data_IF_435190635364
#
_entry.id   IF_435190635364
#
_cell.length_a   1.000
_cell.length_b   1.000
_cell.length_c   1.000
_cell.angle_alpha   90.00
_cell.angle_beta   90.00
_cell.angle_gamma   90.00
#
_symmetry.space_group_name_H-M   'P 1'
#
loop_
_entity.id
_entity.type
_entity.pdbx_description
1 polymer ?
#
# COMPACT_ATOMS: atom_id res chain seq x y z
N UNK A 1 15.95 -0.35 0.32
CA UNK A 1 14.82 -0.19 0.75
C UNK A 1 14.08 0.75 -0.08
N UNK A 2 12.22 1.01 0.03
CA UNK A 2 11.93 1.33 -1.22
C UNK A 2 11.78 2.90 -1.58
N UNK A 3 13.27 3.05 -2.64
CA UNK A 3 13.29 4.56 -2.09
C UNK A 3 12.37 5.10 -3.35
N UNK A 4 11.42 4.54 -4.06
CA UNK A 4 10.58 5.29 -5.18
C UNK A 4 9.54 5.76 -4.94
N UNK A 5 9.06 5.47 -3.76
CA UNK A 5 7.82 6.00 -2.98
C UNK A 5 7.74 7.69 -2.92
N UNK A 6 6.67 8.17 -3.73
CA UNK A 6 6.80 9.84 -4.11
C UNK A 6 6.07 10.68 -3.22
N UNK A 7 5.11 10.09 -2.05
CA UNK A 7 4.18 10.61 -1.47
C UNK A 7 2.77 10.61 -2.65
N UNK A 8 2.44 9.60 -3.19
CA UNK A 8 1.22 9.58 -4.16
C UNK A 8 -0.03 9.32 -3.75
N UNK A 9 0.24 9.58 -2.68
CA UNK A 9 -1.39 8.43 -1.45
C UNK A 9 -1.92 7.58 -2.02
N UNK A 10 -1.71 6.82 -2.77
CA UNK A 10 -2.00 4.86 -3.09
C UNK A 10 -2.64 4.63 -2.08
N UNK A 11 -1.33 4.02 -1.53
CA UNK A 11 -1.73 3.89 -0.03
C UNK A 11 -2.76 3.94 0.93
N UNK A 12 -3.54 5.43 0.74
CA UNK A 12 -4.21 5.93 1.97
C UNK A 12 -5.77 5.68 1.18
N UNK A 13 -5.96 5.40 -0.12
CA UNK A 13 -6.87 5.36 -0.67
C UNK A 13 -7.92 4.53 0.08
N UNK A 14 -7.54 3.25 -0.86
CA UNK A 14 -8.16 1.76 -0.68
C UNK A 14 -7.20 1.14 0.65
N UNK A 15 -7.15 0.71 1.65
CA UNK A 15 -6.75 -0.12 2.44
C UNK A 15 -7.63 -1.59 3.01
N UNK A 16 -7.02 -2.59 2.34
CA UNK A 16 -7.40 -3.81 3.42
C UNK A 16 -7.12 -4.49 4.29
N UNK A 17 -7.51 -4.99 5.20
CA UNK A 17 -6.65 -5.79 6.09
C UNK A 17 -7.62 -6.93 7.10
N UNK A 18 -7.15 -7.78 7.66
CA UNK A 18 -8.43 -8.98 7.51
C UNK A 18 -8.95 -8.49 9.48
N UNK A 19 -8.18 -7.32 9.80
CA UNK A 19 -8.92 -6.57 11.33
C UNK A 19 -9.68 -5.81 11.19
N UNK A 20 -11.17 -6.07 12.06
CA UNK A 20 -12.56 -5.44 11.89
C UNK A 20 -11.73 -4.16 12.66
N UNK A 21 -12.30 -3.02 12.69
CA UNK A 21 -12.14 -1.88 13.59
C UNK A 21 -11.96 -1.92 14.70
N UNK A 22 -13.16 -2.52 15.31
CA UNK A 22 -12.70 -3.18 16.82
C UNK A 22 -11.70 -3.78 17.40
N UNK A 23 -10.75 -4.46 16.21
CA UNK A 23 -9.75 -5.47 16.56
C UNK A 23 -8.40 -4.39 16.29
N UNK A 24 -8.85 -3.55 15.66
CA UNK A 24 -7.47 -2.71 14.93
C UNK A 24 -7.48 -1.59 16.41
N UNK A 25 -8.32 -1.09 16.88
CA UNK A 25 -8.84 -0.57 18.17
C UNK A 25 -8.03 -1.29 19.48
N UNK A 26 -8.37 -2.63 19.64
CA UNK A 26 -8.09 -3.62 20.46
C UNK A 26 -6.48 -3.46 20.96
N UNK A 27 -6.00 -3.89 19.41
CA UNK A 27 -4.55 -4.30 19.45
C UNK A 27 -3.80 -2.78 19.53
N UNK A 28 -4.43 -1.55 18.98
CA UNK A 28 -3.65 -0.55 19.04
C UNK A 28 -3.62 -0.63 21.03
N UNK A 29 -4.47 0.03 21.42
CA UNK A 29 -4.89 -0.29 23.24
C UNK A 29 -3.89 -1.16 23.65
N UNK A 30 -3.93 -2.51 23.62
CA UNK A 30 -3.05 -3.64 24.25
C UNK A 30 -1.29 -3.04 23.53
N UNK A 31 -1.32 -2.95 22.80
CA UNK A 31 0.31 -2.32 22.62
C UNK A 31 0.82 -1.31 22.92
N UNK A 32 -0.02 -0.03 23.11
CA UNK A 32 0.39 0.85 23.84
C UNK A 32 0.58 0.69 25.55
N UNK A 33 -0.64 -0.21 25.71
CA UNK A 33 -0.39 -0.20 27.12
C UNK A 33 1.09 -1.22 27.28
N UNK A 34 1.44 -2.42 26.86
CA UNK A 34 2.85 -2.42 27.11
C UNK A 34 3.57 -2.55 26.42
N UNK A 35 4.09 -0.85 25.74
CA UNK A 35 5.16 -0.18 25.16
C UNK A 35 5.29 -1.16 23.64
N UNK A 36 4.89 -1.80 22.95
CA UNK A 36 4.88 -2.75 22.47
C UNK A 36 4.67 -1.52 20.78
N UNK A 37 5.75 -1.40 19.92
CA UNK A 37 5.77 -0.55 18.42
C UNK A 37 4.67 -1.54 18.04
N UNK A 38 3.40 -0.84 17.10
CA UNK A 38 2.57 -1.53 16.70
C UNK A 38 2.11 -0.54 15.33
N UNK A 39 2.06 -0.77 14.53
CA UNK A 39 1.31 -0.39 13.17
C UNK A 39 -0.06 -0.07 12.98
N UNK A 40 -0.43 -0.86 14.37
CA UNK A 40 -2.07 -0.59 14.15
C UNK A 40 -2.38 0.12 15.53
N UNK A 41 -1.27 1.00 16.03
CA UNK A 41 -1.39 2.58 17.00
C UNK A 41 -2.08 3.44 16.02
N UNK A 42 -1.08 3.77 14.60
CA UNK A 42 -1.69 4.41 13.53
C UNK A 42 -2.44 4.34 12.81
N UNK A 43 -2.72 2.95 12.79
CA UNK A 43 -4.29 2.31 11.90
C UNK A 43 -5.80 2.84 12.55
N UNK A 44 -5.61 2.82 14.51
CA UNK A 44 -6.58 3.01 15.06
C UNK A 44 -6.77 4.83 15.16
N UNK A 45 -5.54 5.33 14.64
CA UNK A 45 -5.89 7.10 14.86
C UNK A 45 -5.80 7.71 13.79
N UNK A 46 -5.49 6.92 12.43
CA UNK A 46 -5.93 7.30 11.40
C UNK A 46 -6.84 6.81 10.15
N UNK A 47 -7.10 5.68 10.13
CA UNK A 47 -7.75 5.05 9.79
C UNK A 47 -9.32 4.85 9.74
N UNK A 48 -10.04 5.06 8.56
CA UNK A 48 -11.50 5.50 8.65
C UNK A 48 -12.06 4.40 8.11
N UNK A 49 -12.83 3.43 8.94
CA UNK A 49 -13.96 2.56 7.93
C UNK A 49 -14.11 2.47 6.67
N UNK A 50 -14.48 1.85 5.35
CA UNK A 50 -15.04 1.99 4.36
C UNK A 50 -15.76 1.28 3.84
N UNK A 51 -17.06 1.31 3.59
CA UNK A 51 -18.14 0.41 2.53
C UNK A 51 -17.69 0.32 1.63
N UNK A 52 -17.87 -1.38 1.30
CA UNK A 52 -17.82 -1.36 -0.43
C UNK A 52 -18.20 -0.48 -1.20
N UNK A 53 -19.27 0.04 -1.12
CA UNK A 53 -19.26 0.64 -1.76
C UNK A 53 -18.47 2.04 -2.37
N UNK A 54 -18.24 2.98 -0.97
CA UNK A 54 -17.49 4.12 -0.76
C UNK A 54 -15.66 3.49 -1.60
N UNK A 55 -15.17 2.21 -1.17
CA UNK A 55 -14.43 1.69 -1.93
C UNK A 55 -13.88 1.47 -2.98
N UNK A 56 -15.28 0.79 -3.74
CA UNK A 56 -15.73 1.24 -4.96
C UNK A 56 -15.13 2.46 -5.77
N UNK A 57 -16.13 3.03 -5.15
CA UNK A 57 -15.94 5.13 -6.16
C UNK A 57 -14.59 5.40 -5.95
N UNK A 58 -13.59 4.80 -5.33
CA UNK A 58 -12.11 5.28 -4.84
C UNK A 58 -11.06 4.58 -5.43
N UNK A 59 -11.80 3.38 -5.54
CA UNK A 59 -10.32 2.12 -6.36
C UNK A 59 -11.05 1.55 -6.93
N UNK A 60 -11.76 1.28 -7.63
CA UNK A 60 -12.79 0.46 -8.52
C UNK A 60 -12.16 -0.90 -8.82
N UNK A 61 -10.55 -0.65 -9.53
CA UNK A 61 -10.42 -1.87 -9.95
C UNK A 61 -9.44 -2.62 -8.70
N UNK A 62 -8.88 -1.68 -7.97
CA UNK A 62 -8.22 -2.71 -6.66
C UNK A 62 -9.53 -3.43 -6.03
N UNK A 63 -11.08 -2.46 -5.86
CA UNK A 63 -11.79 -3.03 -4.83
C UNK A 63 -12.85 -4.68 -4.92
N UNK A 64 -12.43 -4.59 -6.46
CA UNK A 64 -13.69 -5.63 -7.52
C UNK A 64 -12.20 -6.80 -6.74
N UNK A 65 -11.21 -6.79 -6.27
CA UNK A 65 -10.41 -8.04 -6.64
C UNK A 65 -10.75 -8.40 -5.31
N UNK A 66 -10.69 -7.80 -4.01
CA UNK A 66 -10.94 -7.82 -2.70
C UNK A 66 -12.06 -9.18 -2.33
N UNK A 67 -11.68 -9.93 -1.34
CA UNK A 67 -12.70 -10.87 -1.22
C UNK A 67 -13.61 -10.17 -0.29
N UNK A 68 -14.81 -10.92 -0.46
CA UNK A 68 -16.58 -10.32 -0.27
C UNK A 68 -16.36 -9.95 1.49
N UNK A 69 -15.42 -10.45 2.45
CA UNK A 69 -15.43 -10.55 3.83
C UNK A 69 -14.17 -9.26 3.60
N UNK A 70 -13.73 -9.07 3.29
CA UNK A 70 -12.70 -7.90 3.42
C UNK A 70 -12.94 -6.30 4.19
N UNK A 71 -12.45 -6.00 4.91
CA UNK A 71 -12.67 -4.97 5.72
C UNK A 71 -11.44 -3.70 5.33
N UNK A 72 -12.59 -3.03 4.86
CA UNK A 72 -12.05 -1.62 3.54
C UNK A 72 -11.60 -0.46 4.86
N UNK A 73 -10.62 0.11 4.32
CA UNK A 73 -10.42 1.69 5.38
C UNK A 73 -9.82 2.63 4.08
N UNK A 74 -9.79 3.31 4.69
CA UNK A 74 -9.09 5.04 4.01
C UNK A 74 -8.06 5.32 5.16
N UNK A 75 -7.17 6.25 4.87
CA UNK A 75 -6.24 7.04 5.65
C UNK A 75 -6.83 8.54 5.57
N UNK A 76 -6.86 9.29 7.13
CA UNK A 76 -6.93 10.67 6.98
C UNK A 76 -5.69 11.42 6.93
N UNK A 77 -4.42 10.49 6.43
CA UNK A 77 -3.47 11.39 6.10
C UNK A 77 -3.67 11.38 4.49
N UNK A 78 -4.39 11.10 4.06
CA UNK A 78 -4.76 11.44 2.32
C UNK A 78 -4.76 12.88 2.59
N UNK A 79 -4.00 13.85 1.80
CA UNK A 79 -4.37 15.25 1.53
C UNK A 79 -5.20 15.58 0.91
N UNK A 80 -5.85 16.64 0.55
CA UNK A 80 -6.73 17.42 -0.66
C UNK A 80 -5.77 17.15 -2.09
N UNK A 81 -4.93 17.75 -1.87
CA UNK A 81 -4.05 17.33 -3.26
C UNK A 81 -3.46 15.83 -3.27
N UNK A 82 -4.57 15.31 -3.03
CA UNK A 82 -3.49 14.18 -3.20
C UNK A 82 -2.66 13.15 -2.61
N UNK A 83 -1.52 13.54 -1.67
CA UNK A 83 -0.33 13.34 -1.23
C UNK A 83 -0.29 12.40 -0.14
N UNK A 84 0.31 11.76 0.25
CA UNK A 84 0.63 11.85 1.69
C UNK A 84 0.81 12.44 2.95
N UNK A 85 0.54 13.01 3.92
CA UNK A 85 0.98 13.84 4.45
C UNK A 85 1.58 13.51 5.43
N UNK A 86 1.98 11.95 6.15
CA UNK A 86 2.39 11.46 6.75
C UNK A 86 4.07 10.57 6.27
N UNK A 87 4.67 11.22 5.10
CA UNK A 87 5.33 10.42 4.06
C UNK A 87 6.68 10.17 4.85
N UNK A 88 7.17 11.23 5.66
CA UNK A 88 8.06 11.27 6.29
C UNK A 88 8.30 10.27 7.81
N UNK A 89 7.29 10.47 8.50
CA UNK A 89 6.94 9.46 9.56
C UNK A 89 5.79 8.43 8.89
N UNK A 90 5.65 7.78 8.18
CA UNK A 90 5.12 6.37 7.20
C UNK A 90 5.63 5.33 8.42
N UNK A 91 4.37 4.34 8.92
CA UNK A 91 4.47 3.46 10.05
C UNK A 91 5.31 2.34 8.51
N UNK A 92 5.45 0.87 9.73
CA UNK A 92 6.04 0.04 8.56
C UNK A 92 4.97 -0.32 7.50
N UNK A 93 3.58 -0.73 7.89
CA UNK A 93 3.14 -1.11 6.72
C UNK A 93 2.64 0.07 6.10
N UNK A 94 3.02 1.36 6.02
CA UNK A 94 2.63 2.09 4.50
C UNK A 94 4.00 1.87 3.99
N UNK A 95 5.40 1.47 4.64
CA UNK A 95 6.59 0.91 3.92
C UNK A 95 6.52 0.15 2.99
N UNK A 96 6.04 -0.64 3.34
CA UNK A 96 5.66 -1.55 2.83
C UNK A 96 5.18 -1.91 1.79
N UNK A 97 3.49 -0.80 1.44
CA UNK A 97 3.06 -1.17 0.52
C UNK A 97 3.92 -0.82 -0.71
N UNK A 98 3.59 -1.21 -2.15
CA UNK A 98 2.42 -2.38 -2.53
C UNK A 98 2.73 -4.06 -2.28
N UNK A 99 4.40 -4.23 -2.10
CA UNK A 99 4.44 -5.64 -1.71
C UNK A 99 4.31 -6.15 -0.51
N UNK A 100 4.69 -5.35 0.50
CA UNK A 100 4.75 -5.87 1.98
C UNK A 100 5.91 -6.82 2.49
N UNK A 101 7.34 -6.60 1.88
CA UNK A 101 8.30 -7.34 1.87
C UNK A 101 8.45 -8.35 1.31
N UNK A 102 7.74 -8.68 0.06
CA UNK A 102 7.69 -9.30 -1.25
C UNK A 102 8.90 -8.69 -1.97
N UNK A 103 9.34 -9.57 -2.94
CA UNK A 103 9.84 -8.70 -4.01
C UNK A 103 8.84 -7.61 -5.04
N UNK A 104 9.60 -6.39 -5.31
CA UNK A 104 8.95 -6.00 -6.76
C UNK A 104 8.28 -6.78 -7.88
N UNK A 105 7.25 -7.11 -7.87
CA UNK A 105 6.35 -7.78 -9.00
C UNK A 105 5.70 -6.44 -9.72
N UNK A 106 4.69 -7.22 -11.01
CA UNK A 106 4.04 -6.58 -11.69
C UNK A 106 2.71 -6.72 -10.64
N UNK A 107 2.53 -5.75 -10.07
CA UNK A 107 1.25 -5.63 -9.20
C UNK A 107 -0.15 -5.14 -10.27
N UNK A 108 -0.90 -5.87 -11.17
CA UNK A 108 -1.21 -5.79 -11.81
C UNK A 108 -2.92 -5.48 -11.74
N UNK A 109 -2.49 -4.76 -10.32
CA UNK A 109 -3.57 -3.92 -9.71
C UNK A 109 -3.45 -2.63 -8.71
N UNK A 110 -1.97 -2.16 -8.80
CA UNK A 110 -1.45 -1.35 -8.11
C UNK A 110 -2.46 0.10 -8.83
N UNK A 111 -2.84 1.15 -7.66
CA UNK A 111 -3.38 2.16 -8.09
C UNK A 111 -2.56 2.86 -9.25
N UNK A 112 -3.39 3.17 -10.29
CA UNK A 112 -2.38 3.41 -11.17
C UNK A 112 -1.35 5.03 -10.90
N UNK A 113 -1.80 5.73 -9.70
CA UNK A 113 -0.98 6.39 -9.49
C UNK A 113 0.13 6.46 -8.60
N UNK A 114 0.37 5.34 -8.25
CA UNK A 114 1.40 4.38 -7.30
C UNK A 114 2.59 5.19 -7.86
N UNK A 115 3.27 5.75 -6.83
CA UNK A 115 4.69 6.18 -7.39
C UNK A 115 5.74 5.06 -7.51
N UNK A 116 5.25 4.24 -7.35
CA UNK A 116 5.99 3.02 -7.16
C UNK A 116 5.89 1.89 -9.00
N UNK A 117 5.18 2.51 -10.08
CA UNK A 117 5.17 2.23 -11.34
C UNK A 117 6.49 3.02 -12.05
N UNK A 118 7.02 3.75 -11.31
CA UNK A 118 8.59 3.94 -12.02
C UNK A 118 10.09 2.53 -12.14
N UNK A 119 9.35 1.75 -11.18
CA UNK A 119 10.61 0.49 -10.70
C UNK A 119 9.73 -0.66 -11.82
N UNK A 120 8.46 -0.39 -12.56
CA UNK A 120 8.49 -1.83 -13.18
C UNK A 120 8.95 -1.56 -14.51
N UNK A 121 9.26 -0.34 -15.05
CA UNK A 121 9.67 -0.22 -16.18
C UNK A 121 11.34 -0.58 -16.25
N UNK A 122 12.05 -0.56 -15.13
CA UNK A 122 13.32 -0.65 -14.75
C UNK A 122 13.91 -1.95 -14.87
N UNK A 123 13.20 -3.02 -14.12
CA UNK A 123 13.49 -4.71 -14.50
C UNK A 123 13.28 -5.34 -15.48
N UNK A 124 11.90 -5.04 -16.01
CA UNK A 124 11.52 -5.47 -17.15
C UNK A 124 12.62 -5.10 -18.42
N UNK A 125 13.82 -3.63 -18.50
CA UNK A 125 14.18 -3.41 -19.22
C UNK A 125 15.58 -4.59 -19.32
N UNK A 126 15.97 -4.37 -18.04
CA UNK A 126 17.42 -5.38 -17.09
C UNK A 126 17.33 -6.56 -17.10
N UNK A 127 16.51 -6.92 -17.60
CA UNK A 127 15.86 -8.57 -18.06
C UNK A 127 16.04 -9.48 -19.13
N UNK A 128 15.71 -7.56 -19.83
CA UNK A 128 15.67 -7.84 -21.45
C UNK A 128 16.82 -8.13 -22.65
N UNK A 129 17.94 -7.15 -22.08
CA UNK A 129 19.87 -6.77 -22.27
C UNK A 129 20.19 -8.05 -22.45
N UNK A 130 20.27 -9.28 -22.10
CA UNK A 130 20.98 -10.01 -21.54
C UNK A 130 21.37 -10.82 -22.64
N UNK A 131 21.21 -11.10 -24.00
CA UNK A 131 21.22 -12.06 -25.10
C UNK A 131 21.40 -11.88 -26.11
N UNK A 132 22.41 -11.10 -26.60
CA UNK A 132 22.98 -10.87 -27.77
C UNK A 132 23.81 -10.74 -27.84
N UNK A 133 24.58 -12.32 -28.96
CA UNK A 133 25.96 -12.31 -29.78
C UNK A 133 26.59 -13.47 -28.78
N UNK A 134 27.42 -14.15 -29.61
CA UNK A 134 27.69 -14.71 -31.35
C UNK A 134 27.71 -15.68 -31.81
N UNK A 135 27.16 -15.69 -33.29
CA UNK A 135 27.30 -16.82 -34.41
C UNK A 135 28.19 -15.73 -35.23
N UNK A 136 29.05 -16.97 -35.86
CA UNK A 136 29.86 -16.59 -37.02
C UNK A 136 31.58 -16.75 -35.78
N UNK A 137 32.39 -17.56 -36.18
CA UNK A 137 32.83 -18.15 -37.62
C UNK A 137 33.01 -19.83 -37.80
#
# INVERSE_FOLDING_TARGET
MAEFCNACGACCRVIYVRQSPEEIRAIAHLTRVLGIPSDMQFAAEHWRPLTREEAMQRNPFYTRQLPADAHLYTCDQLGEDGKCRSYETRPFVCRGYPWYGGRPESIPWADPECGYQAELGQEVAASSEGEVKASSV
#
